data_IF_756505748689
#
_entry.id   IF_756505748689
#
_cell.length_a   1.000
_cell.length_b   1.000
_cell.length_c   1.000
_cell.angle_alpha   90.00
_cell.angle_beta   90.00
_cell.angle_gamma   90.00
#
_symmetry.space_group_name_H-M   'P 1'
#
loop_
_entity.id
_entity.type
_entity.pdbx_description
1 polymer ?
#
# COMPACT_ATOMS: atom_id res chain seq x y z
N UNK A 1 15.60 6.63 -35.35
CA UNK A 1 15.40 8.05 -36.03
C UNK A 1 14.53 9.27 -35.25
N UNK A 2 13.73 8.56 -34.48
CA UNK A 2 12.82 9.29 -33.86
C UNK A 2 13.73 9.69 -32.93
N UNK A 3 14.46 9.28 -31.55
CA UNK A 3 15.10 9.85 -30.30
C UNK A 3 16.08 11.14 -31.12
N UNK A 4 16.39 10.81 -32.81
CA UNK A 4 17.48 11.87 -32.64
C UNK A 4 16.51 13.13 -33.13
N UNK A 5 15.51 13.53 -32.56
CA UNK A 5 14.65 14.78 -32.57
C UNK A 5 14.19 15.73 -31.20
N UNK A 6 15.07 14.21 -30.23
CA UNK A 6 14.66 14.66 -28.71
C UNK A 6 16.11 15.23 -28.34
N UNK A 7 16.81 15.80 -28.89
CA UNK A 7 18.18 16.03 -28.02
C UNK A 7 17.83 17.46 -27.47
N UNK A 8 18.31 17.16 -26.01
CA UNK A 8 17.97 18.25 -24.84
C UNK A 8 18.58 19.25 -25.87
N UNK A 9 19.63 19.34 -26.65
CA UNK A 9 20.51 20.91 -26.64
C UNK A 9 19.19 21.54 -27.50
N UNK A 10 18.40 20.83 -28.41
CA UNK A 10 16.99 21.49 -29.35
C UNK A 10 15.86 21.83 -28.34
N UNK A 11 15.78 21.79 -27.10
CA UNK A 11 14.81 21.63 -26.16
C UNK A 11 14.60 23.22 -25.67
N UNK A 12 13.74 24.24 -25.73
CA UNK A 12 14.21 25.64 -25.45
C UNK A 12 14.10 25.49 -24.07
N UNK A 13 14.96 26.65 -23.39
CA UNK A 13 14.87 26.96 -22.09
C UNK A 13 13.69 27.19 -21.11
N UNK A 14 12.76 28.26 -22.31
CA UNK A 14 11.79 28.72 -22.12
C UNK A 14 10.35 28.53 -22.59
N UNK A 15 9.38 28.13 -22.11
CA UNK A 15 7.74 27.50 -22.20
C UNK A 15 7.90 28.53 -23.32
N UNK A 16 8.08 29.89 -23.17
CA UNK A 16 7.93 31.14 -24.15
C UNK A 16 8.96 30.93 -25.12
N UNK A 17 8.47 30.66 -26.46
CA UNK A 17 9.25 30.00 -27.30
C UNK A 17 9.23 31.27 -28.65
N UNK A 18 10.58 31.41 -29.39
CA UNK A 18 10.19 31.78 -30.33
C UNK A 18 10.17 31.25 -31.72
N UNK A 19 9.77 32.13 -32.88
CA UNK A 19 9.60 31.68 -34.08
C UNK A 19 10.42 30.37 -34.55
N UNK A 20 11.63 30.67 -34.17
CA UNK A 20 12.89 29.85 -34.61
C UNK A 20 12.69 28.45 -34.09
N UNK A 21 12.26 28.27 -33.15
CA UNK A 21 11.96 27.49 -31.99
C UNK A 21 10.72 26.40 -32.81
N UNK A 22 9.85 26.99 -33.45
CA UNK A 22 8.87 25.89 -33.37
C UNK A 22 8.83 24.90 -34.57
N UNK A 23 10.01 25.05 -35.44
CA UNK A 23 10.45 23.30 -35.93
C UNK A 23 11.11 22.70 -35.68
N UNK A 24 11.96 22.50 -34.42
CA UNK A 24 12.36 21.89 -33.69
C UNK A 24 11.32 20.94 -32.48
N UNK A 25 10.32 22.45 -31.94
CA UNK A 25 8.96 21.77 -31.14
C UNK A 25 8.32 20.48 -32.01
N UNK A 26 7.73 21.10 -33.15
CA UNK A 26 7.02 20.17 -33.45
C UNK A 26 7.25 18.80 -33.83
N UNK A 27 8.58 18.92 -34.19
CA UNK A 27 9.04 17.43 -34.44
C UNK A 27 9.61 16.88 -33.39
N UNK A 28 9.77 17.43 -32.37
CA UNK A 28 9.71 17.16 -30.86
C UNK A 28 8.59 16.45 -30.72
N UNK A 29 7.32 16.84 -31.10
CA UNK A 29 5.92 16.88 -30.36
C UNK A 29 5.72 15.10 -31.16
N UNK A 30 6.00 15.06 -32.40
CA UNK A 30 5.81 14.32 -33.41
C UNK A 30 6.59 12.70 -32.55
N UNK A 31 7.68 13.17 -32.21
CA UNK A 31 8.67 12.25 -31.78
C UNK A 31 7.64 11.32 -30.44
N UNK A 32 7.87 12.78 -29.30
CA UNK A 32 7.24 11.85 -28.18
C UNK A 32 5.39 11.09 -28.36
N UNK A 33 4.97 11.86 -29.08
CA UNK A 33 3.83 11.44 -29.94
C UNK A 33 3.82 10.07 -30.02
N UNK A 34 4.80 9.84 -31.29
CA UNK A 34 5.21 8.42 -31.34
C UNK A 34 5.88 7.45 -30.35
N UNK A 35 5.99 7.60 -29.35
CA UNK A 35 6.71 7.27 -28.36
C UNK A 35 5.76 6.70 -27.54
N UNK A 36 4.78 7.35 -27.15
CA UNK A 36 3.47 7.11 -26.31
C UNK A 36 2.69 5.96 -26.98
N UNK A 37 3.25 5.24 -28.04
CA UNK A 37 2.46 4.28 -28.16
C UNK A 37 3.60 3.12 -28.71
N UNK A 38 4.38 3.10 -27.96
CA UNK A 38 5.47 1.81 -28.04
C UNK A 38 5.66 0.65 -26.69
N UNK A 39 4.27 1.04 -26.03
CA UNK A 39 4.29 0.24 -25.18
C UNK A 39 4.34 -1.58 -25.26
N UNK A 40 3.62 -2.22 -26.35
CA UNK A 40 3.50 -3.24 -26.42
C UNK A 40 4.42 -3.54 -27.53
N UNK A 41 5.53 -2.68 -27.85
CA UNK A 41 6.74 -3.23 -28.45
C UNK A 41 7.73 -3.42 -27.31
N UNK A 42 7.43 -2.35 -25.96
CA UNK A 42 8.44 -3.09 -25.45
C UNK A 42 8.46 -3.91 -24.20
N UNK A 43 7.36 -4.24 -24.15
CA UNK A 43 6.94 -5.63 -23.51
C UNK A 43 7.56 -6.62 -23.80
N UNK A 44 7.93 -7.01 -24.91
CA UNK A 44 8.11 -8.19 -25.62
C UNK A 44 9.99 -8.04 -25.18
N UNK A 45 10.65 -7.27 -24.60
CA UNK A 45 11.65 -7.54 -24.18
C UNK A 45 12.81 -7.03 -25.64
N UNK A 46 12.73 -5.97 -26.52
CA UNK A 46 12.98 -5.65 -27.61
C UNK A 46 14.41 -4.44 -27.26
N UNK A 47 15.35 -5.18 -27.01
CA UNK A 47 16.75 -4.53 -26.92
C UNK A 47 16.71 -3.46 -28.06
N UNK A 48 16.82 -3.50 -29.48
CA UNK A 48 17.04 -3.07 -30.52
C UNK A 48 16.22 -1.64 -30.25
N UNK A 49 14.92 -1.57 -29.92
CA UNK A 49 13.83 -0.85 -29.52
C UNK A 49 14.52 0.04 -28.14
N UNK A 50 14.65 -0.50 -27.14
CA UNK A 50 15.08 -0.15 -25.65
C UNK A 50 16.41 1.12 -25.88
N UNK A 51 17.76 0.22 -26.92
CA UNK A 51 18.79 0.83 -26.36
C UNK A 51 18.96 2.49 -26.83
N UNK A 52 18.37 2.70 -28.50
CA UNK A 52 18.26 4.02 -28.21
C UNK A 52 17.71 5.00 -27.54
N UNK A 53 16.46 4.53 -26.84
CA UNK A 53 15.48 5.41 -25.81
C UNK A 53 16.57 5.53 -24.51
N UNK A 54 17.12 4.38 -24.14
CA UNK A 54 18.48 4.40 -22.70
C UNK A 54 19.74 5.67 -23.71
N UNK A 55 19.87 5.58 -24.37
CA UNK A 55 20.97 6.60 -25.03
C UNK A 55 20.68 7.68 -25.36
N UNK A 56 19.24 8.09 -25.69
CA UNK A 56 18.41 9.06 -25.45
C UNK A 56 17.38 9.69 -24.62
N UNK A 57 18.06 9.19 -23.23
CA UNK A 57 16.98 9.47 -21.97
C UNK A 57 17.05 10.69 -21.34
N UNK A 58 18.05 11.32 -21.49
CA UNK A 58 18.25 13.04 -20.99
C UNK A 58 17.40 14.04 -22.04
N UNK A 59 17.12 13.31 -23.29
CA UNK A 59 16.65 14.41 -24.20
C UNK A 59 15.40 14.57 -24.05
N UNK A 60 14.79 13.40 -24.49
CA UNK A 60 13.58 12.59 -24.02
C UNK A 60 12.84 12.81 -22.58
N UNK A 61 13.54 12.85 -21.42
CA UNK A 61 13.31 13.80 -20.60
C UNK A 61 12.93 15.45 -20.41
N UNK A 62 14.14 15.92 -21.31
CA UNK A 62 13.78 17.43 -21.37
C UNK A 62 12.93 18.04 -21.75
N UNK A 63 12.21 17.12 -23.29
CA UNK A 63 10.71 17.33 -24.04
C UNK A 63 9.84 16.73 -23.00
N UNK A 64 9.59 16.04 -22.28
CA UNK A 64 8.52 15.73 -21.58
C UNK A 64 8.27 16.66 -20.66
N UNK A 65 9.32 17.09 -19.96
CA UNK A 65 9.21 18.37 -18.79
C UNK A 65 8.55 19.22 -19.73
N UNK A 66 9.42 20.16 -20.46
CA UNK A 66 8.87 21.03 -21.42
C UNK A 66 7.14 20.98 -22.06
N UNK A 67 7.06 20.05 -22.40
CA UNK A 67 5.15 19.50 -22.52
C UNK A 67 4.27 19.87 -21.62
N UNK A 68 5.04 18.92 -20.61
CA UNK A 68 4.48 19.17 -19.85
C UNK A 68 4.10 20.57 -18.52
N UNK A 69 5.04 21.35 -18.91
CA UNK A 69 5.16 22.53 -18.52
C UNK A 69 4.11 23.74 -19.10
N UNK A 70 4.36 23.14 -20.74
CA UNK A 70 3.13 23.64 -21.71
C UNK A 70 1.58 23.73 -21.30
N UNK A 71 1.05 22.17 -21.00
CA UNK A 71 0.74 21.93 -20.64
C UNK A 71 -0.52 22.34 -19.31
N UNK A 72 0.34 22.59 -18.25
CA UNK A 72 0.00 23.25 -16.94
C UNK A 72 -0.36 25.04 -16.63
N UNK A 73 0.93 25.54 -18.03
CA UNK A 73 0.43 26.63 -18.31
C UNK A 73 -1.00 27.37 -18.60
N UNK A 74 -1.99 27.84 -17.92
CA UNK A 74 -3.77 28.20 -18.78
C UNK A 74 -3.43 29.60 -19.32
N UNK A 75 -2.24 30.32 -19.62
CA UNK A 75 -2.17 31.05 -20.38
C UNK A 75 -1.14 30.72 -21.93
N UNK A 76 -0.97 29.23 -22.16
CA UNK A 76 -0.81 28.82 -23.38
C UNK A 76 -1.26 27.60 -24.00
N UNK A 77 -1.82 28.47 -24.85
CA UNK A 77 -2.70 27.22 -26.09
C UNK A 77 -4.10 27.09 -25.43
N UNK A 78 -4.72 26.26 -26.57
CA UNK A 78 -6.18 26.35 -25.71
C UNK A 78 -6.27 25.14 -25.27
N UNK A 79 -7.56 25.19 -23.86
CA UNK A 79 -8.03 23.78 -23.35
C UNK A 79 -7.13 22.69 -23.85
N UNK A 80 -8.39 22.53 -25.11
CA UNK A 80 -7.31 20.86 -25.69
C UNK A 80 -6.05 20.84 -26.10
N UNK A 81 -5.51 21.95 -26.90
CA UNK A 81 -3.72 21.97 -26.79
C UNK A 81 -3.32 20.96 -25.39
N UNK A 82 -4.08 22.15 -24.13
CA UNK A 82 -2.78 21.79 -23.23
C UNK A 82 -3.24 20.16 -22.54
N UNK A 83 -4.64 19.67 -22.62
CA UNK A 83 -5.14 18.14 -22.37
C UNK A 83 -4.56 17.42 -22.98
N UNK A 84 -4.11 17.79 -24.77
CA UNK A 84 -3.43 16.75 -25.71
C UNK A 84 -1.73 16.42 -25.40
N UNK A 85 -1.57 17.57 -24.68
CA UNK A 85 0.22 17.65 -24.26
C UNK A 85 0.28 16.87 -22.96
N UNK A 86 -0.55 16.91 -22.26
CA UNK A 86 -0.83 16.17 -21.03
C UNK A 86 -1.03 14.49 -21.15
N UNK A 87 -1.83 14.34 -22.19
CA UNK A 87 -2.40 12.93 -22.33
C UNK A 87 -1.13 12.21 -22.82
N UNK A 88 -0.47 13.14 -23.90
CA UNK A 88 1.12 12.45 -24.73
C UNK A 88 1.96 12.37 -23.55
N UNK A 89 2.21 12.91 -22.83
CA UNK A 89 3.12 12.86 -21.43
C UNK A 89 2.98 11.64 -20.57
N UNK A 90 1.61 11.55 -20.89
CA UNK A 90 0.91 10.30 -19.36
C UNK A 90 1.56 9.08 -20.43
N UNK A 91 1.08 9.16 -21.58
CA UNK A 91 1.28 7.92 -22.75
C UNK A 91 2.57 7.36 -22.52
N UNK A 92 3.24 8.23 -23.30
CA UNK A 92 5.13 8.48 -23.05
C UNK A 92 5.56 7.92 -21.51
N UNK A 93 5.14 8.28 -20.46
CA UNK A 93 5.72 7.72 -19.20
C UNK A 93 5.31 6.39 -18.98
N UNK A 94 3.91 6.09 -19.49
CA UNK A 94 3.40 4.59 -19.17
C UNK A 94 3.67 3.46 -20.21
N UNK A 95 4.15 3.72 -21.13
CA UNK A 95 4.32 3.21 -22.18
C UNK A 95 6.28 2.82 -21.88
N UNK A 96 6.82 3.91 -21.21
CA UNK A 96 8.22 3.62 -21.15
C UNK A 96 8.70 2.72 -19.76
N UNK A 97 7.20 2.72 -19.04
CA UNK A 97 7.58 2.32 -17.41
C UNK A 97 7.33 0.91 -17.74
N UNK A 98 6.80 0.41 -18.86
CA UNK A 98 6.76 -1.50 -19.30
C UNK A 98 8.16 -1.90 -19.49
N UNK A 99 9.24 -1.41 -19.35
CA UNK A 99 10.48 -2.41 -19.20
C UNK A 99 11.45 -2.30 -18.48
N UNK A 100 11.63 -3.08 -17.55
CA UNK A 100 12.48 -2.85 -16.12
C UNK A 100 13.65 -2.03 -16.54
N UNK A 101 14.03 -2.10 -17.19
CA UNK A 101 15.55 -1.42 -17.60
C UNK A 101 15.03 0.60 -17.69
N UNK A 102 14.18 0.58 -18.65
CA UNK A 102 13.55 2.04 -18.62
C UNK A 102 12.91 2.85 -17.26
N UNK A 103 12.10 1.46 -16.92
CA UNK A 103 12.19 1.85 -15.29
C UNK A 103 13.19 2.62 -14.00
N UNK A 104 14.44 1.33 -14.22
CA UNK A 104 15.07 2.07 -13.74
C UNK A 104 15.94 3.17 -14.12
N UNK A 105 16.04 3.83 -15.15
CA UNK A 105 16.29 5.20 -15.92
C UNK A 105 15.20 6.23 -15.38
N UNK A 106 14.11 5.51 -15.29
CA UNK A 106 12.65 6.44 -14.97
C UNK A 106 12.98 7.11 -13.50
N UNK A 107 12.90 5.87 -12.70
CA UNK A 107 13.19 6.33 -11.42
C UNK A 107 14.07 6.79 -10.28
N UNK A 108 15.59 7.16 -11.21
CA UNK A 108 16.79 7.28 -11.34
C UNK A 108 16.82 9.27 -11.71
N UNK A 109 15.72 9.30 -12.39
CA UNK A 109 15.86 10.47 -12.75
C UNK A 109 15.44 12.06 -11.91
N UNK A 110 15.82 12.39 -11.94
CA UNK A 110 15.17 13.93 -10.77
C UNK A 110 14.32 14.60 -11.01
N UNK A 111 13.37 14.84 -10.20
CA UNK A 111 11.75 15.51 -10.41
C UNK A 111 10.95 14.54 -11.24
N UNK A 112 11.39 12.97 -11.70
CA UNK A 112 10.10 12.02 -11.82
C UNK A 112 9.16 11.85 -11.10
N UNK A 113 9.26 11.39 -9.55
CA UNK A 113 8.10 11.63 -8.82
C UNK A 113 7.60 12.89 -8.97
N UNK A 114 7.86 14.02 -8.79
CA UNK A 114 6.71 14.92 -8.83
C UNK A 114 6.22 15.04 -10.42
N UNK A 115 6.84 14.26 -11.86
CA UNK A 115 5.96 14.96 -12.76
C UNK A 115 4.84 13.60 -12.33
N UNK A 116 5.34 12.60 -12.18
CA UNK A 116 4.57 11.25 -12.45
C UNK A 116 3.20 11.81 -11.17
N UNK A 117 3.53 12.05 -10.18
CA UNK A 117 2.66 12.65 -9.40
C UNK A 117 1.57 13.74 -9.76
N UNK A 118 2.23 14.54 -10.52
CA UNK A 118 1.19 15.57 -11.59
C UNK A 118 0.45 15.20 -12.17
N UNK A 119 1.12 13.93 -13.09
CA UNK A 119 0.55 13.58 -14.48
C UNK A 119 -0.72 12.52 -13.87
N UNK A 120 -0.88 11.85 -12.56
CA UNK A 120 -1.57 11.10 -11.46
C UNK A 120 -2.70 12.09 -11.16
N UNK A 121 -2.67 13.21 -10.24
CA UNK A 121 -3.49 14.02 -9.77
C UNK A 121 -4.52 14.80 -11.30
N UNK A 122 -4.24 15.02 -12.41
CA UNK A 122 -4.72 15.47 -13.68
C UNK A 122 -5.34 14.46 -14.73
N UNK A 123 -5.39 13.17 -14.29
CA UNK A 123 -6.05 11.99 -14.36
C UNK A 123 -7.34 12.02 -14.23
N UNK A 124 -8.41 12.38 -15.23
CA UNK A 124 -10.03 11.74 -14.86
C UNK A 124 -10.31 10.54 -15.13
N UNK A 125 -10.75 9.95 -13.45
CA UNK A 125 -11.06 8.88 -13.29
C UNK A 125 -12.86 8.28 -13.87
N UNK A 126 -13.39 9.29 -14.55
CA UNK A 126 -14.22 8.81 -15.42
C UNK A 126 -14.31 8.70 -16.65
N UNK A 127 -13.33 9.17 -16.95
CA UNK A 127 -13.14 8.85 -18.65
C UNK A 127 -12.93 7.49 -18.92
N UNK A 128 -13.17 6.79 -20.21
CA UNK A 128 -13.34 5.34 -20.40
C UNK A 128 -11.95 4.73 -20.54
N UNK A 129 -11.05 5.53 -20.60
CA UNK A 129 -9.58 5.18 -20.98
C UNK A 129 -8.49 4.66 -19.83
N UNK A 130 -7.94 4.06 -19.96
CA UNK A 130 -6.70 3.43 -18.82
C UNK A 130 -5.96 4.83 -18.41
N UNK A 131 -6.07 4.27 -17.12
CA UNK A 131 -5.82 5.10 -15.73
C UNK A 131 -4.05 4.99 -16.18
N UNK A 132 -3.84 5.49 -17.22
CA UNK A 132 -1.93 5.78 -17.67
C UNK A 132 -1.03 6.20 -16.30
N UNK A 133 -1.80 7.54 -15.69
CA UNK A 133 -1.06 8.33 -15.07
C UNK A 133 -0.76 7.48 -13.50
N UNK A 134 -1.78 6.80 -13.35
CA UNK A 134 -1.92 6.17 -12.31
C UNK A 134 -0.74 4.69 -12.23
N UNK A 135 -0.58 4.49 -13.29
CA UNK A 135 -0.11 2.64 -13.79
C UNK A 135 1.68 3.41 -14.02
N UNK A 136 1.75 4.72 -14.47
CA UNK A 136 2.88 5.07 -14.79
C UNK A 136 3.86 5.87 -13.21
N UNK A 137 2.85 6.17 -12.62
CA UNK A 137 3.32 6.19 -11.18
C UNK A 137 4.01 5.29 -10.43
N UNK A 138 3.02 4.39 -10.43
CA UNK A 138 2.98 3.24 -9.86
C UNK A 138 4.28 2.15 -10.37
N UNK A 139 4.40 1.87 -11.52
CA UNK A 139 5.38 0.91 -12.09
C UNK A 139 7.14 1.45 -11.61
N UNK A 140 7.21 2.48 -11.57
CA UNK A 140 8.04 3.52 -11.25
C UNK A 140 8.37 3.65 -9.75
N UNK A 141 7.07 3.60 -9.32
CA UNK A 141 7.31 3.32 -7.54
C UNK A 141 7.23 2.29 -6.79
N UNK A 142 7.71 0.82 -8.02
CA UNK A 142 7.71 -0.43 -7.18
C UNK A 142 9.02 -0.12 -6.32
N UNK A 143 10.02 0.69 -6.57
CA UNK A 143 11.78 -0.04 -5.78
C UNK A 143 11.53 1.65 -4.86
N UNK A 144 9.86 2.59 -5.00
CA UNK A 144 10.01 3.43 -3.77
C UNK A 144 11.11 3.50 -3.09
N UNK A 145 12.16 4.94 -3.30
CA UNK A 145 12.76 5.56 -1.93
C UNK A 145 11.60 6.46 -0.92
N UNK A 146 12.36 6.60 0.19
CA UNK A 146 12.27 7.70 1.05
C UNK A 146 12.24 8.83 0.00
N UNK A 147 13.37 9.60 -0.28
CA UNK A 147 12.99 10.42 -1.14
C UNK A 147 12.03 10.86 -2.03
N UNK A 148 11.24 9.75 -2.73
CA UNK A 148 10.64 9.72 -3.78
C UNK A 148 9.05 10.07 -2.91
N UNK A 149 8.80 9.33 -1.87
CA UNK A 149 8.08 9.44 -1.22
C UNK A 149 7.69 10.94 -1.27
N UNK A 150 8.77 11.42 0.01
CA UNK A 150 8.69 12.84 0.45
C UNK A 150 8.17 13.64 -0.90
N UNK A 151 8.64 13.59 -1.90
CA UNK A 151 8.48 14.32 -3.10
C UNK A 151 7.22 13.99 -3.96
N UNK A 152 6.41 13.21 -3.47
CA UNK A 152 5.16 12.98 -3.88
C UNK A 152 4.03 13.85 -2.88
N UNK A 153 4.64 13.58 -1.36
CA UNK A 153 4.01 14.54 -0.37
C UNK A 153 4.05 15.98 -0.70
N UNK A 154 4.85 16.18 -1.26
CA UNK A 154 5.49 17.64 -1.59
C UNK A 154 4.55 18.31 -2.86
N UNK A 155 4.66 17.37 -3.78
CA UNK A 155 4.09 17.84 -4.64
C UNK A 155 2.59 17.41 -4.95
N UNK A 156 1.57 16.63 -4.12
CA UNK A 156 0.45 16.63 -3.90
C UNK A 156 -0.32 17.37 -3.18
N UNK A 157 0.86 18.19 -2.18
CA UNK A 157 0.39 19.15 -1.35
C UNK A 157 -0.41 18.88 -0.12
N UNK A 158 -0.63 17.17 -0.16
CA UNK A 158 -1.07 17.22 0.79
C UNK A 158 -0.44 16.07 2.30
N UNK A 159 -1.18 14.92 2.68
CA UNK A 159 -0.74 14.29 3.43
C UNK A 159 -0.69 13.12 3.08
N UNK A 160 0.07 11.93 3.68
CA UNK A 160 0.44 10.73 3.76
C UNK A 160 -1.19 9.84 2.97
N UNK A 161 -2.51 10.45 3.89
CA UNK A 161 -3.19 10.04 4.11
C UNK A 161 -4.27 10.40 3.03
N UNK A 162 -3.89 11.66 2.96
CA UNK A 162 -4.86 12.60 1.90
C UNK A 162 -4.38 11.26 -0.21
N UNK A 163 -3.25 11.39 0.35
CA UNK A 163 -2.32 10.56 -1.14
C UNK A 163 -2.71 9.16 -1.41
N UNK A 164 -3.04 8.45 -0.03
CA UNK A 164 -3.34 7.13 0.05
C UNK A 164 -5.08 7.11 -0.47
N UNK A 165 -5.94 7.90 0.22
CA UNK A 165 -7.50 8.16 -0.01
C UNK A 165 -7.65 8.33 -1.70
N UNK A 166 -6.87 9.51 -2.21
CA UNK A 166 -6.63 9.33 -3.74
C UNK A 166 -6.72 8.53 -4.09
N UNK A 167 -5.70 7.63 -4.11
CA UNK A 167 -5.61 6.51 -5.00
C UNK A 167 -6.05 5.27 -4.66
N UNK A 168 -6.96 5.39 -3.26
CA UNK A 168 -7.67 4.32 -3.17
C UNK A 168 -9.15 4.58 -3.60
N UNK A 169 -9.74 5.94 -3.79
CA UNK A 169 -10.99 6.43 -4.81
C UNK A 169 -10.66 6.39 -6.11
N UNK A 170 -9.79 6.19 -6.88
CA UNK A 170 -9.42 5.81 -8.27
C UNK A 170 -9.31 4.29 -8.30
N UNK A 171 -8.96 3.70 -7.49
CA UNK A 171 -9.27 1.91 -7.43
C UNK A 171 -10.88 1.88 -7.26
N UNK A 172 -11.53 2.49 -6.58
CA UNK A 172 -13.34 2.00 -6.71
C UNK A 172 -13.82 2.76 -7.70
N UNK A 173 -13.33 3.43 -8.09
CA UNK A 173 -13.74 3.79 -9.76
C UNK A 173 -13.45 3.18 -11.15
N UNK A 174 -12.56 2.19 -10.76
CA UNK A 174 -12.11 0.91 -11.67
C UNK A 174 -12.85 -0.14 -10.62
N UNK A 175 -12.87 -0.25 -9.98
CA UNK A 175 -14.32 -1.40 -9.79
C UNK A 175 -15.21 -1.33 -9.75
N UNK A 176 -15.85 -0.42 -9.45
CA UNK A 176 -17.32 -0.07 -9.72
C UNK A 176 -17.60 -0.50 -11.01
N UNK A 177 -16.89 -0.32 -11.83
CA UNK A 177 -17.02 -0.75 -13.50
C UNK A 177 -17.53 -2.67 -13.62
N UNK A 178 -18.98 -2.65 -13.93
CA UNK A 178 -20.14 -3.72 -13.66
C UNK A 178 -19.00 -5.03 -14.17
N UNK A 179 -18.23 -4.51 -14.94
CA UNK A 179 -17.13 -5.79 -15.95
C UNK A 179 -15.57 -5.29 -16.03
N UNK A 180 -14.97 -5.88 -15.62
CA UNK A 180 -13.70 -5.70 -16.05
C UNK A 180 -13.17 -6.19 -17.12
N UNK A 181 -13.17 -5.20 -18.75
CA UNK A 181 -13.17 -5.71 -19.81
C UNK A 181 -12.11 -6.59 -19.84
N UNK A 182 -11.65 -7.64 -20.40
CA UNK A 182 -10.91 -8.71 -20.50
C UNK A 182 -9.90 -7.90 -21.42
N UNK A 183 -9.75 -6.76 -21.90
CA UNK A 183 -9.08 -5.89 -22.16
C UNK A 183 -7.56 -5.84 -21.62
N UNK A 184 -6.63 -5.77 -21.80
CA UNK A 184 -5.41 -5.78 -21.03
C UNK A 184 -5.42 -4.58 -20.15
N UNK A 185 -6.08 -3.37 -20.49
CA UNK A 185 -6.00 -2.14 -19.64
C UNK A 185 -6.56 -2.11 -17.98
N UNK A 186 -7.96 -3.03 -17.99
CA UNK A 186 -8.30 -3.32 -16.76
C UNK A 186 -7.78 -3.92 -15.97
N UNK A 187 -7.42 -5.02 -16.11
CA UNK A 187 -6.39 -5.89 -15.12
C UNK A 187 -5.08 -5.19 -15.23
N UNK A 188 -4.46 -4.49 -16.26
CA UNK A 188 -3.24 -3.97 -15.50
C UNK A 188 -3.17 -2.97 -14.36
N UNK A 189 -4.65 -1.89 -14.79
CA UNK A 189 -5.30 -0.84 -13.87
C UNK A 189 -4.79 -1.54 -12.25
N UNK A 190 -6.17 -2.53 -12.04
CA UNK A 190 -5.97 -3.25 -10.80
C UNK A 190 -5.13 -3.91 -10.26
N UNK A 191 -3.99 -4.69 -11.05
CA UNK A 191 -2.78 -4.74 -10.70
C UNK A 191 -1.80 -3.78 -10.37
N UNK A 192 -1.86 -2.67 -10.84
CA UNK A 192 -0.94 -1.51 -10.32
C UNK A 192 -1.11 -1.11 -9.11
N UNK A 193 -2.83 -1.38 -8.74
CA UNK A 193 -3.74 -0.59 -7.91
C UNK A 193 -2.87 -1.57 -6.50
N UNK A 194 -3.05 -3.20 -6.50
CA UNK A 194 -2.38 -3.43 -5.49
C UNK A 194 -1.50 -3.62 -4.92
N UNK A 195 -0.33 -3.61 -5.98
CA UNK A 195 0.99 -2.91 -5.70
C UNK A 195 1.23 -2.36 -5.17
N UNK A 196 0.71 -1.08 -5.25
CA UNK A 196 0.32 0.17 -5.03
C UNK A 196 0.21 0.59 -3.23
N UNK A 197 -1.00 -0.53 -2.72
CA UNK A 197 -1.22 -0.82 -1.77
C UNK A 197 -0.42 -1.19 -0.98
N UNK A 198 0.02 -2.32 -1.49
CA UNK A 198 1.06 -3.12 -0.56
C UNK A 198 2.58 -2.38 -0.41
N UNK A 199 2.39 -1.81 -1.63
CA UNK A 199 4.14 -0.53 -0.78
C UNK A 199 3.61 0.53 -0.20
N UNK A 200 2.66 0.83 -0.13
CA UNK A 200 1.76 2.22 1.20
C UNK A 200 1.57 1.42 2.54
N UNK A 201 1.55 0.12 2.48
CA UNK A 201 0.86 -0.31 3.53
C UNK A 201 2.49 -0.85 4.42
N UNK A 202 4.00 -1.16 3.22
CA UNK A 202 5.46 -1.51 4.12
C UNK A 202 5.47 -0.01 4.13
N UNK A 203 5.19 0.54 3.73
CA UNK A 203 5.78 2.44 3.86
C UNK A 203 5.10 2.86 5.33
N UNK A 204 5.40 2.92 6.36
CA UNK A 204 4.74 3.59 7.28
C UNK A 204 4.15 3.11 8.97
N UNK A 205 3.28 3.59 8.90
CA UNK A 205 1.81 3.06 10.20
C UNK A 205 1.25 2.69 9.21
N UNK A 206 1.26 1.61 8.86
CA UNK A 206 0.01 0.29 7.90
C UNK A 206 -1.46 0.29 8.48
N UNK A 207 -1.39 0.65 9.46
CA UNK A 207 -2.65 0.44 10.01
C UNK A 207 -3.81 1.08 9.79
N UNK A 208 -3.87 2.25 9.48
CA UNK A 208 -4.70 3.16 8.96
C UNK A 208 -5.18 3.06 7.56
N UNK A 209 -3.59 2.76 6.75
CA UNK A 209 -4.17 2.51 5.39
C UNK A 209 -4.72 1.37 4.79
N UNK A 210 -4.21 -0.03 5.45
CA UNK A 210 -4.66 -1.11 5.34
C UNK A 210 -6.07 -1.20 5.95
N UNK A 211 -6.79 -0.66 7.00
CA UNK A 211 -8.32 -0.50 7.67
C UNK A 211 -8.73 0.53 6.11
N UNK A 212 -8.37 1.38 6.07
CA UNK A 212 -8.69 2.36 4.45
C UNK A 212 -9.09 1.60 2.90
N UNK A 213 -7.83 1.05 2.89
CA UNK A 213 -7.97 0.36 1.37
C UNK A 213 -8.93 -1.10 1.51
N UNK A 214 -9.20 -1.58 3.19
CA UNK A 214 -10.59 -2.50 2.91
C UNK A 214 -12.16 -1.95 2.64
N UNK A 215 -11.94 -0.74 3.78
CA UNK A 215 -13.30 0.14 3.64
C UNK A 215 -13.80 0.75 2.18
N UNK A 216 -12.67 0.56 1.57
CA UNK A 216 -12.86 1.43 -0.14
C UNK A 216 -13.10 0.40 -1.28
N UNK A 217 -12.94 -0.75 -0.50
CA UNK A 217 -13.35 -2.37 -1.81
C UNK A 217 -12.20 -3.04 -1.84
N UNK A 218 -10.86 -3.25 -1.25
CA UNK A 218 -10.22 -3.91 -1.91
C UNK A 218 -10.76 -5.26 -1.66
N UNK A 219 -11.40 -5.84 -1.08
CA UNK A 219 -11.86 -7.12 -0.74
C UNK A 219 -12.69 -7.60 -2.45
N UNK A 220 -13.83 -6.50 -2.50
CA UNK A 220 -14.72 -6.60 -4.24
C UNK A 220 -13.31 -6.33 -5.37
N UNK A 221 -12.47 -5.96 -5.01
CA UNK A 221 -11.36 -5.79 -6.07
C UNK A 221 -10.99 -7.30 -6.36
N UNK A 222 -10.27 -7.87 -5.36
CA UNK A 222 -9.86 -9.06 -5.27
C UNK A 222 -11.19 -10.61 -5.73
N UNK A 223 -11.91 -10.21 -5.50
CA UNK A 223 -13.44 -10.78 -6.12
C UNK A 223 -13.82 -10.57 -7.30
N UNK A 224 -13.36 -8.97 -8.19
CA UNK A 224 -13.77 -9.24 -9.50
C UNK A 224 -12.77 -9.39 -10.57
N UNK A 225 -11.60 -9.20 -9.90
CA UNK A 225 -10.23 -10.07 -10.73
C UNK A 225 -10.19 -11.56 -10.92
N UNK A 226 -10.82 -12.04 -9.62
CA UNK A 226 -10.49 -13.39 -9.72
C UNK A 226 -10.88 -14.49 -10.84
N UNK A 227 -11.77 -14.29 -11.78
CA UNK A 227 -11.75 -15.00 -13.23
C UNK A 227 -10.57 -14.70 -13.85
N UNK A 228 -9.62 -13.75 -14.09
CA UNK A 228 -8.74 -13.23 -14.31
C UNK A 228 -7.47 -13.35 -13.95
N UNK A 229 -7.61 -14.10 -12.94
CA UNK A 229 -6.49 -13.87 -11.85
C UNK A 229 -4.99 -13.71 -12.61
N UNK A 230 -4.82 -15.47 -13.07
CA UNK A 230 -3.60 -15.85 -14.28
C UNK A 230 -2.89 -14.94 -15.36
N UNK A 231 -3.93 -13.95 -15.17
CA UNK A 231 -3.99 -12.94 -16.45
C UNK A 231 -3.16 -11.73 -16.19
N UNK A 232 -3.33 -11.59 -15.11
CA UNK A 232 -2.19 -10.54 -14.40
C UNK A 232 -0.55 -10.48 -14.77
N UNK A 233 -0.29 -9.59 -14.94
CA UNK A 233 0.84 -9.61 -15.43
C UNK A 233 2.14 -9.76 -13.91
N UNK A 234 2.96 -10.80 -14.22
CA UNK A 234 3.53 -11.68 -12.93
C UNK A 234 4.03 -10.73 -11.88
N UNK A 235 4.16 -9.33 -11.99
CA UNK A 235 4.65 -8.49 -10.54
C UNK A 235 3.41 -8.35 -9.83
N UNK A 236 2.63 -8.25 -10.57
CA UNK A 236 1.02 -7.44 -10.27
C UNK A 236 0.61 -8.86 -9.70
N UNK A 237 0.69 -10.09 -10.35
CA UNK A 237 0.05 -11.16 -10.23
C UNK A 237 0.48 -11.47 -8.31
N UNK A 238 2.01 -11.42 -8.18
CA UNK A 238 2.89 -11.25 -7.39
C UNK A 238 2.54 -11.08 -5.76
N UNK A 239 2.96 -9.55 -6.46
CA UNK A 239 1.67 -8.33 -5.03
C UNK A 239 0.76 -8.86 -4.86
N UNK A 240 -0.29 -8.94 -5.68
CA UNK A 240 -1.83 -9.29 -5.22
C UNK A 240 -1.83 -10.88 -4.17
N UNK A 241 -0.88 -11.76 -4.47
CA UNK A 241 -0.81 -12.78 -3.47
C UNK A 241 -0.07 -12.51 -2.15
N UNK A 242 1.34 -11.89 -2.04
CA UNK A 242 1.43 -11.30 -0.79
C UNK A 242 1.20 -10.71 -0.08
N UNK A 243 -0.07 -9.42 -0.60
CA UNK A 243 -1.12 -8.36 -0.14
C UNK A 243 -1.52 -9.93 0.45
N UNK A 244 -3.33 -10.66 0.06
CA UNK A 244 -3.61 -11.55 0.57
C UNK A 244 -3.10 -12.88 1.41
N UNK A 245 -2.33 -13.01 1.35
CA UNK A 245 -1.81 -14.28 1.75
C UNK A 245 -0.57 -13.68 3.26
N UNK A 246 0.15 -12.59 3.10
CA UNK A 246 1.04 -12.64 3.99
C UNK A 246 0.28 -10.51 4.98
N UNK A 247 0.40 -9.83 3.64
CA UNK A 247 0.41 -8.53 4.04
C UNK A 247 -1.14 -8.23 5.12
N UNK A 248 -2.03 -8.39 4.71
CA UNK A 248 -3.29 -8.26 5.03
C UNK A 248 -3.29 -9.16 6.34
N UNK A 249 -2.87 -10.34 6.77
CA UNK A 249 -3.35 -11.36 7.67
C UNK A 249 -2.38 -10.66 8.81
N UNK A 250 -1.22 -9.90 8.80
CA UNK A 250 -0.72 -9.33 10.01
C UNK A 250 -0.86 -8.15 10.46
N UNK A 251 -1.96 -7.13 9.71
CA UNK A 251 -3.32 -6.54 10.29
C UNK A 251 -4.13 -7.00 11.14
N UNK A 252 -4.79 -8.69 11.26
CA UNK A 252 -6.01 -9.07 11.66
C UNK A 252 -5.10 -9.10 13.28
N UNK A 253 -4.47 -8.41 13.60
CA UNK A 253 -4.00 -8.34 15.21
C UNK A 253 -4.81 -6.78 15.37
N UNK A 254 -5.05 -5.85 14.95
CA UNK A 254 -6.06 -5.07 15.44
C UNK A 254 -7.46 -5.16 15.17
N UNK A 255 -7.44 -4.56 16.38
CA UNK A 255 -9.74 -5.02 16.35
C UNK A 255 -10.53 -4.11 15.29
N UNK A 256 -9.82 -2.80 14.95
CA UNK A 256 -10.49 -1.88 13.85
C UNK A 256 -10.23 -1.98 12.31
N UNK A 257 -9.01 -3.32 11.83
CA UNK A 257 -8.86 -4.00 10.91
C UNK A 257 -9.95 -5.00 11.05
N UNK A 258 -10.39 -6.01 11.52
CA UNK A 258 -11.15 -6.75 12.11
C UNK A 258 -12.65 -6.57 11.72
N UNK A 259 -12.74 -5.49 11.92
CA UNK A 259 -14.32 -5.19 12.21
C UNK A 259 -14.32 -4.19 10.09
N UNK A 260 -13.12 -3.77 9.93
CA UNK A 260 -13.43 -3.47 8.48
C UNK A 260 -13.27 -4.84 7.43
N UNK A 261 -12.34 -5.63 7.96
CA UNK A 261 -12.23 -7.18 7.17
C UNK A 261 -14.26 -7.45 7.41
N UNK A 262 -14.88 -8.04 8.35
CA UNK A 262 -15.49 -8.56 8.71
C UNK A 262 -16.72 -8.06 7.53
N UNK A 263 -16.92 -6.70 7.62
CA UNK A 263 -17.81 -5.57 7.00
C UNK A 263 -17.36 -6.15 5.49
N UNK A 264 -16.69 -6.09 5.34
CA UNK A 264 -15.98 -6.20 4.14
C UNK A 264 -16.23 -7.32 3.12
N UNK A 265 -15.86 -8.61 3.81
CA UNK A 265 -16.36 -9.94 3.77
C UNK A 265 -17.64 -9.89 3.50
N UNK A 266 -18.44 -9.84 4.05
CA UNK A 266 -19.81 -9.72 4.25
C UNK A 266 -20.33 -9.02 3.22
N UNK A 267 -19.76 -8.40 2.49
CA UNK A 267 -20.10 -8.01 0.85
C UNK A 267 -20.50 -8.67 -0.51
N UNK A 268 -19.15 -9.53 -0.01
CA UNK A 268 -18.83 -10.40 -0.92
C UNK A 268 -19.06 -11.85 -1.14
N UNK A 269 -20.26 -12.01 0.20
CA UNK A 269 -20.87 -13.29 -0.23
C UNK A 269 -22.15 -13.20 -1.15
N UNK A 270 -22.38 -12.73 -1.68
CA UNK A 270 -23.05 -13.00 -3.14
C UNK A 270 -22.75 -14.28 -3.80
N UNK A 271 -23.55 -15.03 -4.08
CA UNK A 271 -23.37 -16.87 -4.85
C UNK A 271 -22.20 -16.21 -5.91
N UNK A 272 -22.72 -14.84 -6.87
CA UNK A 272 -21.96 -15.42 -7.84
C UNK A 272 -20.42 -14.32 -7.14
N UNK A 273 -20.36 -13.84 -7.03
CA UNK A 273 -18.90 -13.63 -6.04
C UNK A 273 -17.80 -14.67 -5.47
N UNK A 274 -18.98 -15.51 -4.67
CA UNK A 274 -17.97 -16.79 -4.15
C UNK A 274 -17.49 -18.00 -5.75
N UNK A 275 -18.66 -17.68 -6.46
CA UNK A 275 -18.47 -18.36 -7.88
C UNK A 275 -17.07 -17.76 -8.40
N UNK A 276 -16.78 -16.76 -8.55
CA UNK A 276 -15.86 -15.77 -8.84
C UNK A 276 -14.19 -16.41 -8.30
N UNK A 277 -14.55 -16.23 -7.08
CA UNK A 277 -13.19 -16.74 -6.28
C UNK A 277 -13.04 -18.26 -6.30
N UNK A 278 -14.08 -18.99 -5.70
CA UNK A 278 -13.73 -20.30 -5.95
C UNK A 278 -13.37 -21.36 -7.42
N UNK A 279 -13.48 -20.58 -8.24
CA UNK A 279 -13.34 -21.00 -9.22
C UNK A 279 -11.95 -20.37 -10.13
N UNK A 280 -10.93 -19.48 -8.88
CA UNK A 280 -9.82 -19.27 -9.42
C UNK A 280 -8.70 -19.63 -8.42
N UNK A 281 -7.47 -19.23 -8.69
CA UNK A 281 -6.24 -19.65 -8.57
C UNK A 281 -6.25 -19.04 -6.79
N UNK A 282 -7.16 -18.02 -6.13
CA UNK A 282 -6.80 -17.30 -5.28
C UNK A 282 -7.25 -18.05 -4.37
N UNK A 283 -8.62 -18.99 -4.61
CA UNK A 283 -9.51 -19.58 -3.53
C UNK A 283 -8.83 -20.39 -2.27
N UNK A 284 -7.83 -20.68 -2.49
CA UNK A 284 -7.10 -21.20 -1.58
C UNK A 284 -6.81 -19.79 -0.04
N UNK A 285 -6.06 -18.96 -0.76
CA UNK A 285 -5.40 -17.64 0.16
C UNK A 285 -7.11 -17.26 0.34
N UNK A 286 -8.65 -17.21 -0.40
CA UNK A 286 -9.31 -16.41 0.28
C UNK A 286 -9.49 -17.13 1.42
N UNK A 287 -9.48 -18.26 1.15
CA UNK A 287 -10.23 -19.36 1.81
C UNK A 287 -9.73 -19.68 3.60
N UNK A 288 -8.25 -19.17 3.87
CA UNK A 288 -7.01 -18.63 4.95
C UNK A 288 -7.61 -17.50 5.24
N UNK A 289 -7.82 -16.71 4.55
CA UNK A 289 -8.12 -15.38 4.99
C UNK A 289 -9.35 -15.30 5.74
N UNK A 290 -10.44 -15.65 5.76
CA UNK A 290 -12.00 -16.36 5.62
C UNK A 290 -11.58 -16.83 7.29
N UNK A 291 -10.99 -17.59 7.21
CA UNK A 291 -10.69 -18.49 8.56
C UNK A 291 -9.70 -17.80 9.39
N UNK A 292 -9.44 -16.87 9.35
CA UNK A 292 -8.07 -16.36 9.98
C UNK A 292 -9.54 -14.99 10.67
N UNK A 293 -9.69 -14.12 9.91
CA UNK A 293 -11.30 -13.34 10.08
C UNK A 293 -12.27 -13.85 11.18
N UNK A 294 -12.80 -14.89 10.95
CA UNK A 294 -13.50 -15.68 12.01
C UNK A 294 -13.07 -15.95 13.15
N UNK A 295 -11.81 -16.35 13.16
CA UNK A 295 -11.28 -16.95 14.32
C UNK A 295 -10.80 -15.47 15.01
N UNK A 296 -10.49 -14.04 14.59
CA UNK A 296 -10.19 -13.51 15.23
C UNK A 296 -11.48 -12.29 15.57
N UNK A 297 -12.55 -12.70 14.87
CA UNK A 297 -13.89 -12.13 15.58
C UNK A 297 -14.18 -12.92 16.63
N UNK A 298 -13.83 -14.11 16.87
CA UNK A 298 -14.33 -15.15 18.10
C UNK A 298 -13.69 -14.30 19.23
N UNK A 299 -12.20 -13.76 18.93
CA UNK A 299 -11.37 -14.02 19.95
C UNK A 299 -12.24 -12.29 20.47
N UNK A 300 -12.51 -11.31 19.41
CA UNK A 300 -12.98 -9.70 19.73
C UNK A 300 -14.23 -10.19 20.71
N UNK A 301 -15.05 -10.81 20.51
CA UNK A 301 -16.28 -11.09 21.39
C UNK A 301 -15.95 -11.43 22.41
N UNK A 302 -15.04 -12.48 22.71
CA UNK A 302 -14.72 -12.86 24.11
C UNK A 302 -14.17 -11.53 24.43
N UNK A 303 -13.27 -10.58 23.93
CA UNK A 303 -12.45 -9.91 24.40
C UNK A 303 -13.45 -8.67 25.22
N UNK A 304 -14.79 -8.30 23.87
CA UNK A 304 -15.67 -7.59 23.79
C UNK A 304 -16.53 -7.98 25.27
N UNK A 305 -16.78 -8.84 25.63
CA UNK A 305 -17.96 -9.39 26.58
C UNK A 305 -17.09 -9.71 28.07
N UNK A 306 -15.70 -9.23 27.63
CA UNK A 306 -15.08 -9.42 29.05
C UNK A 306 -14.36 -7.90 29.52
N UNK A 307 -14.99 -7.37 28.69
CA UNK A 307 -14.39 -5.48 29.05
C UNK A 307 -14.81 -5.03 29.94
N UNK A 308 -13.83 -4.20 30.94
CA UNK A 308 -14.11 -4.37 32.14
C UNK A 308 -13.93 -4.84 33.29
N UNK A 309 -13.76 -6.27 32.92
CA UNK A 309 -13.01 -7.11 33.78
C UNK A 309 -11.70 -7.41 33.81
N UNK A 310 -11.03 -7.81 34.76
CA UNK A 310 -9.32 -7.75 34.81
C UNK A 310 -9.13 -9.08 35.78
N UNK A 311 -7.80 -9.55 35.39
CA UNK A 311 -7.63 -10.73 36.17
C UNK A 311 -6.30 -10.29 37.04
N UNK A 312 -6.21 -10.64 38.65
CA UNK A 312 -4.91 -10.62 39.38
C UNK A 312 -3.74 -11.33 38.89
N UNK A 313 -2.61 -11.00 38.27
CA UNK A 313 -1.92 -10.99 37.98
C UNK A 313 -0.71 -11.88 38.47
N UNK A 314 -0.95 -12.38 40.17
CA UNK A 314 -0.41 -13.12 41.02
C UNK A 314 -1.79 -14.36 40.89
N UNK A 315 -2.69 -14.27 41.50
CA UNK A 315 -3.50 -15.11 42.08
C UNK A 315 -4.87 -15.67 40.85
N UNK A 316 -5.24 -14.65 39.57
CA UNK A 316 -5.89 -14.87 38.55
C UNK A 316 -6.88 -14.80 39.09
N UNK A 317 -7.57 -14.37 40.35
CA UNK A 317 -9.14 -13.71 40.66
C UNK A 317 -9.70 -12.78 39.52
N UNK A 318 -10.49 -13.06 39.07
CA UNK A 318 -11.27 -11.94 38.47
C UNK A 318 -12.57 -11.04 39.08
N UNK A 319 -12.33 -10.05 38.75
CA UNK A 319 -13.62 -9.07 39.20
C UNK A 319 -13.55 -8.45 38.24
N UNK A 320 -14.45 -6.96 38.64
CA UNK A 320 -14.29 -5.59 37.93
C UNK A 320 -13.28 -4.73 38.04
N UNK A 321 -12.96 -4.10 36.69
CA UNK A 321 -11.47 -3.25 37.08
C UNK A 321 -11.79 -2.36 38.14
N UNK A 322 -12.87 -1.90 38.62
CA UNK A 322 -12.73 -1.11 39.96
C UNK A 322 -12.79 -1.68 41.21
N UNK A 323 -12.71 -3.04 41.26
CA UNK A 323 -12.39 -3.46 42.29
C UNK A 323 -10.86 -4.15 42.70
N UNK A 324 -10.15 -3.55 41.42
CA UNK A 324 -8.59 -4.09 41.65
C UNK A 324 -7.29 -3.15 41.62
N UNK A 325 -6.69 -2.62 42.14
CA UNK A 325 -5.51 -1.92 42.22
C UNK A 325 -4.21 -2.08 41.06
N UNK A 326 -4.18 -0.94 40.84
CA UNK A 326 -2.94 -0.92 39.27
C UNK A 326 -1.87 -0.59 40.37
N UNK A 327 -0.58 -0.94 39.51
CA UNK A 327 0.77 -0.97 39.61
C UNK A 327 0.71 0.88 39.70
N UNK A 328 1.44 1.60 40.71
CA UNK A 328 1.47 2.93 40.70
C UNK A 328 2.75 3.61 39.62
N UNK A 329 3.13 2.54 39.90
CA UNK A 329 4.60 3.12 39.10
C UNK A 329 4.47 2.95 37.21
N UNK A 330 4.19 1.67 36.96
CA UNK A 330 4.04 1.54 35.61
C UNK A 330 2.27 1.60 35.05
N UNK A 331 1.43 1.28 36.18
CA UNK A 331 -0.01 1.38 35.83
C UNK A 331 -0.37 0.61 34.94
N UNK A 332 0.03 -0.31 34.39
CA UNK A 332 -0.55 -1.56 33.92
C UNK A 332 -0.53 -2.84 34.74
N UNK A 333 0.25 -3.62 35.65
CA UNK A 333 -0.31 -4.35 35.98
C UNK A 333 -1.39 -4.53 36.96
N UNK A 334 -1.94 -5.45 37.55
CA UNK A 334 -3.36 -5.17 38.44
C UNK A 334 -3.25 -6.52 39.60
N UNK A 335 -3.58 -5.99 40.32
CA UNK A 335 -3.71 -6.59 41.62
C UNK A 335 -5.27 -6.58 42.47
N UNK A 336 -5.34 -7.41 42.81
CA UNK A 336 -6.63 -7.83 43.83
C UNK A 336 -6.83 -7.23 45.47
N UNK A 337 -5.26 -7.45 45.40
CA UNK A 337 -4.96 -6.35 47.44
C UNK A 337 -3.93 -6.45 47.00
N UNK A 338 -3.08 -5.75 48.26
CA UNK A 338 -1.67 -5.60 48.73
C UNK A 338 -0.35 -6.58 48.73
N UNK A 339 -1.31 -7.15 49.39
CA UNK A 339 -0.73 -8.67 49.55
C UNK A 339 -0.06 -9.68 48.16
N UNK A 340 -1.01 -9.79 47.36
CA UNK A 340 -0.41 -10.10 45.78
C UNK A 340 0.19 -8.80 45.16
N UNK A 341 0.27 -7.35 45.29
CA UNK A 341 1.05 -6.54 45.02
C UNK A 341 2.44 -6.84 45.53
N UNK A 342 2.72 -6.76 46.70
CA UNK A 342 4.11 -7.00 47.29
C UNK A 342 4.49 -8.54 46.70
N UNK A 343 3.69 -9.97 46.96
CA UNK A 343 3.76 -10.85 46.32
C UNK A 343 4.13 -10.66 44.95
N UNK A 344 4.23 -10.22 43.67
CA UNK A 344 4.47 -9.73 42.34
C UNK A 344 5.69 -9.07 42.61
N UNK A 345 6.04 -7.96 43.05
CA UNK A 345 6.95 -6.96 43.38
C UNK A 345 8.24 -8.15 43.74
N UNK A 346 8.08 -8.78 44.43
CA UNK A 346 9.39 -9.43 44.90
C UNK A 346 9.46 -10.69 44.02
N UNK A 347 8.72 -11.53 42.99
CA UNK A 347 8.56 -12.27 41.79
C UNK A 347 9.31 -11.77 40.81
N UNK A 348 9.70 -10.62 40.26
CA UNK A 348 10.43 -10.04 39.39
C UNK A 348 9.55 -8.77 38.89
N UNK A 349 8.31 -8.52 39.02
CA UNK A 349 7.83 -7.14 38.53
C UNK A 349 8.39 -6.11 38.86
N UNK A 350 9.41 -5.72 40.30
CA UNK A 350 10.56 -4.53 39.90
C UNK A 350 11.25 -4.47 38.63
N UNK A 351 11.47 -4.96 37.83
CA UNK A 351 12.77 -4.62 36.96
C UNK A 351 11.58 -4.53 35.67
N UNK A 352 10.80 -5.37 35.79
CA UNK A 352 9.52 -5.49 34.44
C UNK A 352 9.09 -3.86 34.60
N UNK A 353 8.65 -3.38 35.74
CA UNK A 353 8.07 -2.27 35.90
C UNK A 353 8.54 -1.14 34.86
N UNK A 354 9.96 -1.12 35.22
CA UNK A 354 10.66 0.02 34.49
C UNK A 354 10.48 0.05 33.00
N UNK A 355 10.73 -1.26 32.42
CA UNK A 355 10.58 -1.73 30.98
C UNK A 355 9.39 -1.11 30.68
N UNK A 356 8.01 -1.51 31.32
CA UNK A 356 7.04 -1.54 31.11
C UNK A 356 6.63 0.28 31.18
N UNK A 357 7.06 0.79 31.99
CA UNK A 357 6.84 2.46 32.05
C UNK A 357 7.48 2.88 30.79
N UNK A 358 8.64 2.79 30.60
CA UNK A 358 9.49 3.30 29.33
C UNK A 358 8.49 3.08 27.97
N UNK A 359 8.04 1.23 27.68
CA UNK A 359 7.20 1.45 26.76
C UNK A 359 5.85 2.28 26.20
N UNK A 360 5.38 2.60 27.61
CA UNK A 360 4.14 3.18 27.75
C UNK A 360 4.37 4.54 27.46
N UNK A 361 5.42 5.24 27.68
CA UNK A 361 5.77 6.67 27.33
C UNK A 361 5.88 6.63 25.49
N UNK A 362 6.70 5.51 24.75
CA UNK A 362 6.36 5.48 23.25
C UNK A 362 5.18 5.02 22.80
N UNK A 363 4.23 4.36 23.48
CA UNK A 363 3.31 4.28 23.08
C UNK A 363 2.11 5.13 23.10
N UNK A 364 2.39 6.19 23.63
CA UNK A 364 1.81 7.57 23.77
C UNK A 364 1.73 7.99 22.48
N UNK A 365 2.79 8.05 21.47
CA UNK A 365 2.85 8.88 20.76
C UNK A 365 2.64 7.72 19.11
N UNK A 366 2.14 6.53 19.16
CA UNK A 366 1.51 5.89 18.12
C UNK A 366 -0.11 6.44 17.52
N UNK A 367 0.10 5.98 16.43
CA UNK A 367 -1.43 6.55 15.64
C UNK A 367 -2.28 5.20 15.87
N UNK A 368 -2.04 3.76 16.70
CA UNK A 368 -3.26 3.42 16.82
C UNK A 368 -3.99 3.36 18.11
N UNK A 369 -5.12 3.08 17.84
CA UNK A 369 -6.45 3.72 18.52
C UNK A 369 -6.43 3.25 19.98
N UNK A 370 -6.92 3.48 20.83
CA UNK A 370 -6.75 2.53 22.81
C UNK A 370 -7.30 0.85 22.61
N UNK A 371 -8.31 1.32 21.80
CA UNK A 371 -9.27 -0.36 21.70
C UNK A 371 -8.05 -1.35 21.10
N UNK A 372 -7.53 -0.69 19.83
CA UNK A 372 -6.73 -1.76 18.92
C UNK A 372 -5.78 -2.11 19.72
N UNK A 373 -5.20 -1.48 20.84
CA UNK A 373 -4.30 -1.42 21.90
C UNK A 373 -4.54 -2.98 22.44
N UNK A 374 -5.63 -2.66 23.70
CA UNK A 374 -6.18 -3.52 24.36
C UNK A 374 -6.85 -4.71 23.65
N UNK A 375 -6.68 -4.89 22.53
CA UNK A 375 -7.43 -5.92 21.86
C UNK A 375 -6.23 -6.74 21.86
N UNK A 376 -5.09 -5.91 21.24
CA UNK A 376 -3.83 -6.62 20.42
C UNK A 376 -2.86 -7.30 21.59
N UNK A 377 -3.01 -6.66 23.12
CA UNK A 377 -2.60 -7.58 24.01
C UNK A 377 -3.18 -8.53 24.85
N UNK A 378 -4.76 -8.76 24.62
CA UNK A 378 -5.58 -9.46 24.81
C UNK A 378 -5.34 -10.99 23.67
N UNK A 379 -5.58 -10.37 22.83
CA UNK A 379 -4.90 -11.32 21.57
C UNK A 379 -3.53 -11.86 21.60
N UNK A 380 -2.93 -11.45 21.84
CA UNK A 380 -1.24 -11.86 22.09
C UNK A 380 -1.30 -12.81 23.57
N UNK A 381 -1.78 -12.66 24.91
CA UNK A 381 -2.37 -13.46 25.53
C UNK A 381 -3.00 -14.65 25.42
N UNK A 382 -3.92 -14.51 24.48
CA UNK A 382 -4.50 -15.69 24.50
C UNK A 382 -3.64 -16.79 23.17
N UNK A 383 -2.99 -16.08 22.43
CA UNK A 383 -2.32 -16.65 21.45
C UNK A 383 -1.21 -17.53 22.03
N UNK A 384 -0.39 -16.81 23.38
CA UNK A 384 0.93 -17.78 24.23
C UNK A 384 0.53 -18.35 25.31
N UNK A 385 -1.41 -18.27 25.68
CA UNK A 385 -1.78 -19.40 26.27
C UNK A 385 -2.12 -20.62 25.83
N UNK A 386 -2.66 -20.33 24.24
CA UNK A 386 -3.24 -21.31 23.52
C UNK A 386 -1.70 -22.45 22.88
N UNK A 387 -0.83 -21.67 22.80
CA UNK A 387 0.30 -22.00 22.00
C UNK A 387 1.25 -22.41 23.04
N UNK A 388 1.19 -22.45 24.27
CA UNK A 388 2.21 -22.76 25.46
C UNK A 388 3.42 -23.65 25.37
N UNK A 389 2.47 -25.17 24.90
CA UNK A 389 3.10 -26.04 24.78
C UNK A 389 4.73 -25.89 23.53
N UNK A 390 3.82 -24.88 22.43
CA UNK A 390 4.56 -25.02 21.16
C UNK A 390 5.59 -24.15 21.43
N UNK A 391 5.61 -23.47 22.51
CA UNK A 391 6.95 -21.72 22.79
C UNK A 391 8.00 -22.52 23.97
N UNK A 392 7.06 -23.47 24.84
CA UNK A 392 8.16 -24.49 25.24
C UNK A 392 9.08 -25.02 24.25
N UNK A 393 8.64 -25.50 23.80
CA UNK A 393 9.20 -26.80 22.50
C UNK A 393 10.45 -25.83 21.35
N UNK A 394 9.78 -24.95 21.46
CA UNK A 394 10.67 -23.69 20.45
C UNK A 394 11.61 -23.16 21.36
N UNK A 395 11.54 -22.76 22.97
CA UNK A 395 12.79 -22.56 23.75
C UNK A 395 13.61 -23.24 23.87
N UNK A 396 13.04 -24.80 24.30
CA UNK A 396 14.70 -25.82 24.37
C UNK A 396 15.18 -26.25 23.47
N UNK A 397 14.49 -25.91 21.85
CA UNK A 397 15.26 -26.09 20.86
C UNK A 397 16.43 -24.97 20.42
N UNK A 398 15.92 -23.86 20.65
CA UNK A 398 16.91 -22.68 19.92
C UNK A 398 17.53 -21.72 21.66
N UNK A 399 17.11 -22.54 22.73
CA UNK A 399 17.70 -21.98 24.07
C UNK A 399 18.16 -22.53 24.79
N UNK A 400 18.87 -23.81 24.60
CA UNK A 400 19.11 -25.01 25.23
C UNK A 400 19.67 -24.43 26.89
N UNK A 401 19.62 -25.16 27.95
CA UNK A 401 20.07 -24.89 29.02
C UNK A 401 19.76 -23.39 29.65
N UNK A 402 19.03 -22.14 29.13
CA UNK A 402 18.26 -21.30 29.61
C UNK A 402 16.91 -21.15 30.32
N UNK A 403 16.97 -21.24 31.77
CA UNK A 403 15.32 -21.49 32.22
C UNK A 403 14.31 -20.41 31.36
N UNK A 404 13.46 -21.27 31.40
CA UNK A 404 12.32 -20.60 30.42
C UNK A 404 11.91 -19.22 30.92
N UNK A 405 12.05 -18.66 32.42
CA UNK A 405 11.54 -17.88 33.00
C UNK A 405 12.91 -16.76 32.96
N UNK A 406 13.83 -17.23 32.39
CA UNK A 406 14.62 -15.87 31.93
C UNK A 406 14.60 -15.77 30.23
N UNK A 407 13.75 -16.35 29.78
CA UNK A 407 13.17 -15.96 28.27
C UNK A 407 12.42 -14.96 27.64
N UNK A 408 12.54 -13.97 28.24
CA UNK A 408 11.70 -12.84 28.14
C UNK A 408 10.35 -12.31 28.99
#
# INVERSE_FOLDING_TARGET
>A
MLVSHLNASKCPDSILFRSSSAYPIDRALAAVTALSYFGPLLQKGNAELRKPIEDGWHGIWCWMTFFYSQSSNPLLGSPAKRRHLLEMVAHTLYCLSLDDALQALMSAAPGMAALLTKVWLHEDPYEDAMPVGSTALYNVLFVATDSMIDEIIQTARGTVASIAELGLSRLRTVLDKPQLDPKHSSLYAAGSCFAFISNLVELGDGVPHVRQAIKDGLLQAFVNISPAFDRLETNAHGDALQLIEHTIPRYLVYRSVIIAMDTALQKTEAPEDLAKVNGSPIAASWNQIQKLVLERLRIKYVSDVNRGTVFCDICRKQALKKAFKRCTGCGVVVYCSKECQTTGWKKGHKEECKLTKENHRIRQDDAICKQDRDFQHYLATYDVTRNVQHLHDIAARDFPGIPTAHLG
#
